data_IF_571581862187
#
_entry.id   IF_571581862187
#
_cell.length_a   1.000
_cell.length_b   1.000
_cell.length_c   1.000
_cell.angle_alpha   90.00
_cell.angle_beta   90.00
_cell.angle_gamma   90.00
#
_symmetry.space_group_name_H-M   'P 1'
#
loop_
_entity.id
_entity.type
_entity.pdbx_description
1 polymer ?
#
# COMPACT_ATOMS: atom_id res chain seq x y z
N UNK A 1 6.76 -5.19 -22.28
CA UNK A 1 8.60 -5.24 -21.29
C UNK A 1 7.74 -3.93 -20.26
N UNK A 2 7.52 -2.58 -20.27
CA UNK A 2 7.81 -1.55 -19.31
C UNK A 2 7.15 -1.97 -18.07
N UNK A 3 5.91 -2.77 -17.79
CA UNK A 3 4.63 -3.29 -17.14
C UNK A 3 5.82 -4.17 -16.11
N UNK A 4 6.10 -5.06 -16.91
CA UNK A 4 6.54 -6.07 -16.45
C UNK A 4 8.23 -5.49 -15.13
N UNK A 5 9.00 -4.88 -15.97
CA UNK A 5 10.35 -4.26 -15.49
C UNK A 5 9.69 -3.55 -14.04
N UNK A 6 8.56 -3.07 -14.33
CA UNK A 6 7.75 -2.05 -12.95
C UNK A 6 7.41 -3.27 -11.86
N UNK A 7 6.71 -4.10 -12.65
CA UNK A 7 6.46 -5.20 -11.58
C UNK A 7 7.82 -5.90 -10.73
N UNK A 8 8.61 -5.99 -11.23
CA UNK A 8 9.76 -7.01 -10.36
C UNK A 8 10.13 -6.48 -10.23
N UNK A 9 10.62 -4.76 -10.54
CA UNK A 9 11.26 -3.43 -9.54
C UNK A 9 10.49 -3.65 -8.14
N UNK A 10 9.55 -3.36 -8.33
CA UNK A 10 8.48 -3.68 -7.43
C UNK A 10 8.30 -4.57 -5.83
N UNK A 11 8.07 -5.66 -6.84
CA UNK A 11 8.75 -6.97 -5.73
C UNK A 11 9.96 -6.80 -5.19
N UNK A 12 11.16 -6.53 -5.88
CA UNK A 12 12.42 -6.48 -5.15
C UNK A 12 12.88 -5.65 -4.35
N UNK A 13 12.11 -4.12 -4.69
CA UNK A 13 12.10 -3.10 -3.71
C UNK A 13 11.18 -3.24 -2.38
N UNK A 14 10.32 -4.08 -2.54
CA UNK A 14 9.59 -4.42 -1.06
C UNK A 14 10.27 -4.78 -0.22
N UNK A 15 10.77 -6.06 -0.96
CA UNK A 15 11.33 -6.93 0.02
C UNK A 15 12.87 -6.48 1.02
N UNK A 16 13.91 -5.84 -0.74
CA UNK A 16 14.53 -5.71 0.04
C UNK A 16 14.71 -3.94 0.76
N UNK A 17 13.11 -3.27 1.24
CA UNK A 17 13.11 -2.20 2.09
C UNK A 17 12.57 -3.44 3.51
N UNK A 18 11.91 -4.26 3.56
CA UNK A 18 11.37 -5.16 4.60
C UNK A 18 12.56 -5.63 5.40
N UNK A 19 13.66 -6.17 4.81
CA UNK A 19 14.53 -6.89 5.46
C UNK A 19 15.75 -5.73 5.91
N UNK A 20 15.63 -4.83 5.16
CA UNK A 20 16.90 -3.63 5.73
C UNK A 20 16.09 -3.47 6.97
N UNK A 21 14.69 -2.92 6.95
CA UNK A 21 13.77 -2.55 8.30
C UNK A 21 13.84 -3.77 8.81
N UNK A 22 13.49 -4.69 8.96
CA UNK A 22 13.23 -5.55 9.36
C UNK A 22 14.10 -6.07 10.74
N UNK A 23 15.49 -5.97 10.01
CA UNK A 23 17.15 -6.70 10.72
C UNK A 23 17.63 -5.27 11.48
N UNK A 24 16.99 -4.14 11.10
CA UNK A 24 17.19 -3.17 12.22
C UNK A 24 16.16 -3.04 13.38
N UNK A 25 15.16 -3.73 13.41
CA UNK A 25 13.55 -2.80 13.93
C UNK A 25 13.85 -4.13 15.51
N UNK A 26 14.55 -5.03 14.74
CA UNK A 26 14.93 -6.20 15.90
C UNK A 26 15.96 -6.39 16.60
N UNK A 27 16.98 -5.40 16.70
CA UNK A 27 17.99 -4.98 17.33
C UNK A 27 17.88 -3.69 18.23
N UNK A 28 16.64 -3.21 18.49
CA UNK A 28 16.49 -1.67 18.67
C UNK A 28 15.96 -1.52 20.88
N UNK A 29 16.85 -0.86 21.09
CA UNK A 29 16.43 -0.82 22.72
C UNK A 29 15.27 -0.22 22.69
N UNK A 30 14.57 1.03 22.15
CA UNK A 30 13.35 1.52 22.31
C UNK A 30 12.21 0.32 21.29
N UNK A 31 11.92 -0.40 22.34
CA UNK A 31 11.49 -2.03 22.11
C UNK A 31 9.88 -1.81 21.08
N UNK A 32 9.42 -0.45 21.88
CA UNK A 32 7.76 -0.21 21.27
C UNK A 32 7.93 0.45 20.16
N UNK A 33 9.05 1.47 20.06
CA UNK A 33 9.09 1.75 18.50
C UNK A 33 9.41 0.77 17.53
N UNK A 34 10.70 0.19 17.84
CA UNK A 34 11.24 -1.24 17.21
C UNK A 34 9.88 -2.00 16.51
N UNK A 35 8.99 -2.57 17.60
CA UNK A 35 7.63 -2.95 17.26
C UNK A 35 6.64 -2.96 16.49
N UNK A 36 6.46 -1.54 16.72
CA UNK A 36 5.67 -0.85 15.92
C UNK A 36 5.77 -0.71 14.42
N UNK A 37 7.52 -0.39 14.32
CA UNK A 37 8.25 -0.46 12.62
C UNK A 37 8.09 -2.13 12.39
N UNK A 38 8.12 -2.96 12.66
CA UNK A 38 7.95 -4.30 12.79
C UNK A 38 6.64 -4.23 11.77
N UNK A 39 6.32 -4.28 12.54
CA UNK A 39 4.74 -4.48 12.52
C UNK A 39 3.95 -4.35 11.50
N UNK A 40 4.69 -2.54 11.15
CA UNK A 40 3.65 -1.38 9.74
C UNK A 40 4.45 -1.84 8.81
N UNK A 41 5.81 -2.43 8.53
CA UNK A 41 6.63 -2.77 7.57
C UNK A 41 6.76 -4.11 6.82
N UNK A 42 5.83 -5.16 7.81
CA UNK A 42 5.38 -6.00 7.48
C UNK A 42 4.50 -6.33 6.89
N UNK A 43 3.41 -5.75 7.64
CA UNK A 43 1.88 -5.65 7.37
C UNK A 43 1.17 -4.47 6.16
N UNK A 44 2.18 -3.15 6.56
CA UNK A 44 1.32 -2.30 5.94
C UNK A 44 2.30 -1.71 4.74
N UNK A 45 3.12 -2.03 4.38
CA UNK A 45 4.07 -1.71 3.52
C UNK A 45 4.19 -2.85 2.75
N UNK A 46 4.96 -4.32 2.88
CA UNK A 46 5.18 -5.08 2.34
C UNK A 46 3.59 -6.49 1.72
N UNK A 47 3.01 -6.28 2.55
CA UNK A 47 1.34 -7.46 2.54
C UNK A 47 1.16 -6.47 1.90
N UNK A 48 0.37 -5.46 2.00
CA UNK A 48 -0.37 -4.19 1.14
C UNK A 48 -0.02 -4.01 -0.07
N UNK A 49 1.39 -3.69 -0.18
CA UNK A 49 2.14 -3.59 -1.58
C UNK A 49 2.00 -5.05 -2.45
N UNK A 50 2.19 -6.03 -1.61
CA UNK A 50 2.15 -7.36 -2.54
C UNK A 50 0.95 -7.40 -3.08
N UNK A 51 -0.14 -7.20 -2.27
CA UNK A 51 -1.60 -7.25 -2.23
C UNK A 51 -2.12 -6.76 -3.78
N UNK A 52 -1.33 -5.55 -3.89
CA UNK A 52 -1.88 -4.74 -5.02
C UNK A 52 -1.00 -5.23 -6.47
N UNK A 53 -0.18 -6.12 -6.44
CA UNK A 53 0.78 -6.82 -7.36
C UNK A 53 -0.02 -8.01 -8.02
N UNK A 54 -0.06 -9.03 -6.59
CA UNK A 54 -0.18 -10.46 -7.15
C UNK A 54 -1.42 -10.85 -8.00
N UNK A 55 -2.58 -10.00 -8.24
CA UNK A 55 -3.48 -10.15 -9.19
C UNK A 55 -2.79 -9.85 -11.05
N UNK A 56 -2.18 -8.95 -10.38
CA UNK A 56 -1.56 -8.44 -12.01
C UNK A 56 -0.19 -8.89 -12.46
N UNK A 57 0.51 -9.74 -11.72
CA UNK A 57 1.71 -10.24 -12.07
C UNK A 57 1.75 -11.48 -13.10
N UNK A 58 2.79 -10.98 -13.93
CA UNK A 58 2.90 -11.50 -15.38
C UNK A 58 2.96 -13.26 -15.22
N UNK A 59 3.76 -13.26 -14.16
CA UNK A 59 4.56 -14.61 -13.86
C UNK A 59 3.49 -15.74 -12.97
N UNK A 60 3.23 -14.84 -12.20
CA UNK A 60 2.16 -15.59 -11.23
C UNK A 60 1.11 -15.86 -12.07
N UNK A 61 0.64 -15.74 -12.96
CA UNK A 61 -0.52 -15.83 -13.61
C UNK A 61 -0.38 -17.23 -14.52
N UNK A 62 1.09 -17.24 -14.93
CA UNK A 62 1.31 -18.37 -15.32
C UNK A 62 1.17 -19.75 -14.80
N UNK A 63 1.22 -19.37 -13.50
CA UNK A 63 1.80 -20.70 -12.29
C UNK A 63 0.72 -20.96 -11.72
N UNK A 64 -0.26 -20.05 -11.51
CA UNK A 64 -1.52 -20.14 -10.34
C UNK A 64 -2.93 -19.42 -10.93
N UNK A 65 -3.90 -20.13 -10.88
CA UNK A 65 -5.29 -19.93 -11.16
C UNK A 65 -5.86 -18.52 -10.53
N UNK A 66 -6.50 -18.02 -11.87
CA UNK A 66 -6.80 -16.76 -11.08
C UNK A 66 -7.92 -16.76 -9.80
N UNK A 67 -8.42 -17.65 -9.42
CA UNK A 67 -9.16 -17.79 -8.40
C UNK A 67 -8.26 -18.02 -6.57
N UNK A 68 -6.81 -18.21 -7.34
CA UNK A 68 -6.32 -18.50 -6.27
C UNK A 68 -5.30 -17.24 -6.18
N UNK A 69 -5.05 -16.40 -7.25
CA UNK A 69 -4.33 -15.08 -7.07
C UNK A 69 -5.54 -14.05 -6.11
N UNK A 70 -6.43 -14.19 -6.51
CA UNK A 70 -7.75 -13.46 -5.76
C UNK A 70 -7.83 -13.48 -4.25
N UNK A 71 -7.84 -14.89 -4.05
CA UNK A 71 -7.78 -15.62 -2.75
C UNK A 71 -6.59 -14.76 -1.78
N UNK A 72 -5.05 -15.11 -2.55
CA UNK A 72 -3.78 -14.22 -2.08
C UNK A 72 -3.92 -13.33 -1.87
N UNK A 73 -4.24 -12.34 -2.74
CA UNK A 73 -4.92 -10.94 -2.89
C UNK A 73 -5.64 -10.95 -1.69
N UNK A 74 -6.78 -10.95 -1.13
CA UNK A 74 -7.29 -11.40 0.04
C UNK A 74 -6.54 -11.45 1.44
N UNK A 75 -6.01 -12.63 1.25
CA UNK A 75 -4.92 -12.82 2.65
C UNK A 75 -3.84 -11.79 2.65
N UNK A 76 -3.30 -11.39 1.84
CA UNK A 76 -2.31 -10.29 1.70
C UNK A 76 -2.58 -9.19 2.65
N UNK A 77 -3.89 -8.64 1.77
CA UNK A 77 -4.98 -7.69 2.35
C UNK A 77 -5.21 -7.64 3.94
N UNK A 78 -5.73 -8.57 4.00
CA UNK A 78 -6.61 -8.95 5.58
C UNK A 78 -5.28 -9.07 6.85
N UNK A 79 -3.83 -10.16 6.03
CA UNK A 79 -3.03 -9.65 6.89
C UNK A 79 -2.18 -8.42 7.28
N UNK A 80 -2.04 -7.48 5.85
CA UNK A 80 -1.56 -6.89 6.10
C UNK A 80 -2.15 -5.43 7.13
N UNK A 81 -3.81 -5.66 6.92
CA UNK A 81 -4.21 -4.65 7.79
C UNK A 81 -4.20 -5.27 9.34
N UNK A 82 -4.31 -6.53 9.69
CA UNK A 82 -4.42 -7.24 11.13
C UNK A 82 -3.05 -6.59 11.82
N UNK A 83 -1.84 -7.11 11.04
CA UNK A 83 -0.35 -6.43 11.13
C UNK A 83 -0.22 -5.10 11.51
N UNK A 84 -0.76 -4.44 11.23
CA UNK A 84 -0.73 -2.82 10.99
C UNK A 84 -1.72 -2.48 12.27
N UNK A 85 -2.91 -2.78 12.85
CA UNK A 85 -3.52 -2.75 13.73
C UNK A 85 -3.22 -3.05 15.09
N UNK A 86 -2.07 -4.47 15.36
CA UNK A 86 -1.31 -5.07 16.28
C UNK A 86 -0.43 -4.02 16.44
N UNK A 87 0.24 -3.55 15.47
CA UNK A 87 1.93 -2.44 15.63
C UNK A 87 1.12 -0.88 15.97
N UNK A 88 -0.21 -0.59 15.13
CA UNK A 88 -0.87 0.90 15.81
C UNK A 88 -0.93 0.72 17.31
N UNK A 89 -1.85 -0.67 17.84
CA UNK A 89 -2.27 -0.64 19.12
C UNK A 89 -1.37 -0.49 20.05
N UNK A 90 -0.13 -1.34 19.87
CA UNK A 90 0.68 -1.72 20.91
C UNK A 90 1.77 -0.02 20.94
N UNK A 91 1.80 0.57 20.27
CA UNK A 91 2.76 1.89 20.37
C UNK A 91 1.51 3.05 21.12
N UNK A 92 0.45 2.17 20.63
CA UNK A 92 -0.77 3.98 21.32
C UNK A 92 -0.88 3.61 22.72
N UNK A 93 -0.98 2.35 23.36
CA UNK A 93 -0.79 1.30 24.50
C UNK A 93 -0.07 2.08 25.59
N UNK A 94 1.46 1.93 24.76
CA UNK A 94 2.35 2.97 25.56
C UNK A 94 2.68 4.45 25.20
N UNK A 95 1.96 5.04 24.50
CA UNK A 95 1.77 6.31 24.23
C UNK A 95 0.93 6.66 25.63
N UNK A 96 -0.22 6.43 25.90
CA UNK A 96 -1.34 6.08 26.72
C UNK A 96 -0.31 6.56 28.18
N UNK A 97 -0.06 5.46 28.58
CA UNK A 97 1.16 5.42 29.61
C UNK A 97 2.11 6.90 30.26
N UNK A 98 2.52 7.05 29.09
CA UNK A 98 3.25 7.60 29.13
C UNK A 98 2.90 9.62 28.87
N UNK A 99 1.62 9.88 28.47
CA UNK A 99 0.63 10.68 28.49
C UNK A 99 1.36 11.65 26.93
N UNK A 100 1.88 10.73 26.06
CA UNK A 100 1.96 11.66 24.40
C UNK A 100 0.96 11.47 23.88
N UNK A 101 0.64 13.10 23.11
CA UNK A 101 -0.29 12.97 22.17
C UNK A 101 -0.06 11.81 21.01
N UNK A 102 -1.07 11.56 20.98
CA UNK A 102 -1.13 10.38 19.59
C UNK A 102 -1.55 11.10 18.45
N UNK A 103 -0.83 10.68 17.35
CA UNK A 103 -1.34 11.28 15.97
C UNK A 103 -0.70 12.74 15.54
N UNK A 104 -0.03 12.99 16.22
CA UNK A 104 0.30 14.69 16.13
C UNK A 104 1.56 15.14 15.15
N UNK A 105 2.21 13.84 14.33
CA UNK A 105 2.95 14.52 13.71
C UNK A 105 2.49 13.96 12.24
N UNK A 106 3.48 14.41 10.71
CA UNK A 106 2.57 14.18 9.55
C UNK A 106 3.10 12.64 9.50
N UNK A 107 3.99 11.85 9.83
CA UNK A 107 4.12 10.23 10.06
C UNK A 107 2.95 9.38 10.50
N UNK A 108 2.24 9.87 11.72
CA UNK A 108 0.80 9.41 12.40
C UNK A 108 -0.52 9.78 11.61
N UNK A 109 -0.26 11.14 11.28
CA UNK A 109 -1.77 11.22 10.27
C UNK A 109 -1.67 10.73 9.23
N UNK A 110 -0.69 10.83 8.64
CA UNK A 110 -0.39 9.77 6.93
C UNK A 110 -0.59 8.61 7.10
N UNK A 111 -0.50 8.19 8.72
CA UNK A 111 -0.35 6.38 8.69
C UNK A 111 -1.97 6.30 8.89
N UNK A 112 -2.39 6.46 9.58
CA UNK A 112 -4.09 6.31 10.39
C UNK A 112 -4.52 6.60 9.45
N UNK A 113 -4.56 7.50 8.54
CA UNK A 113 -6.06 7.96 7.05
C UNK A 113 -5.69 6.74 6.18
N UNK A 114 -3.97 6.20 5.76
CA UNK A 114 -3.88 5.34 5.06
C UNK A 114 -4.37 3.71 5.98
N UNK A 115 -4.17 3.48 7.17
CA UNK A 115 -4.56 2.19 7.50
C UNK A 115 -6.08 2.48 7.62
N UNK A 116 -6.93 3.24 8.03
CA UNK A 116 -8.14 3.57 7.70
C UNK A 116 -9.02 3.54 6.03
N UNK A 117 -8.14 3.89 5.07
CA UNK A 117 -7.85 3.90 3.89
C UNK A 117 -8.13 2.13 2.91
N UNK A 118 -6.88 1.41 4.19
CA UNK A 118 -7.35 -0.13 3.96
C UNK A 118 -8.15 -0.77 4.60
N UNK A 119 -8.01 -0.28 5.47
CA UNK A 119 -9.47 -0.86 6.39
C UNK A 119 -10.88 -0.58 5.52
N UNK A 120 -11.19 0.34 4.92
CA UNK A 120 -12.22 0.53 3.64
C UNK A 120 -12.08 -0.51 2.40
N UNK A 121 -11.13 -0.46 2.21
CA UNK A 121 -10.43 -1.83 0.86
C UNK A 121 -10.43 -2.95 1.38
N UNK A 122 -10.36 -2.98 2.64
CA UNK A 122 -10.85 -4.64 2.98
C UNK A 122 -12.31 -4.89 3.01
N UNK A 123 -13.00 -3.89 3.85
CA UNK A 123 -14.66 -4.14 4.17
C UNK A 123 -15.01 -4.37 2.32
N UNK A 124 -14.69 -3.16 1.63
CA UNK A 124 -14.98 -2.90 0.11
C UNK A 124 -14.87 -4.47 -0.50
N UNK A 125 -13.71 -4.91 -0.38
CA UNK A 125 -13.59 -6.07 -1.06
C UNK A 125 -14.44 -7.58 -0.73
N UNK A 126 -15.08 -7.35 1.03
CA UNK A 126 -15.54 -8.34 1.12
C UNK A 126 -17.02 -8.28 0.81
N UNK A 127 -16.85 -6.77 0.66
CA UNK A 127 -18.65 -7.09 -0.09
C UNK A 127 -18.55 -7.38 -1.81
N UNK A 128 -17.62 -6.78 -2.48
CA UNK A 128 -16.82 -7.11 -3.78
C UNK A 128 -17.31 -9.01 -3.78
N UNK A 129 -17.34 -9.83 -2.48
CA UNK A 129 -17.35 -11.30 -2.84
C UNK A 129 -19.13 -11.45 -3.50
N UNK A 130 -19.45 -10.45 -2.47
CA UNK A 130 -21.05 -11.20 -2.55
C UNK A 130 -21.60 -9.95 -3.66
N UNK A 131 -21.31 -8.95 -3.80
CA UNK A 131 -21.86 -8.21 -4.68
C UNK A 131 -20.91 -7.60 -6.04
N UNK A 132 -20.99 -7.81 -7.26
CA UNK A 132 -19.79 -7.34 -8.34
C UNK A 132 -20.78 -6.02 -8.61
N UNK A 133 -20.49 -5.07 -8.41
CA UNK A 133 -20.60 -3.73 -9.46
C UNK A 133 -19.45 -2.47 -9.39
N UNK A 134 -19.36 -2.35 -10.81
CA UNK A 134 -18.18 -1.51 -10.89
C UNK A 134 -17.76 -0.21 -10.00
N UNK A 135 -18.86 0.47 -9.49
CA UNK A 135 -18.74 1.73 -8.89
C UNK A 135 -17.86 1.10 -7.38
N UNK A 136 -18.48 0.13 -6.87
CA UNK A 136 -18.06 -0.50 -5.52
C UNK A 136 -16.17 -1.11 -6.04
N UNK A 137 -16.11 -2.02 -7.39
CA UNK A 137 -14.92 -1.73 -7.79
C UNK A 137 -13.89 -0.80 -7.86
N UNK A 138 -14.37 0.57 -8.28
CA UNK A 138 -13.61 1.56 -8.21
C UNK A 138 -13.55 2.54 -7.02
N UNK A 139 -14.25 2.11 -5.97
CA UNK A 139 -13.93 2.62 -4.39
C UNK A 139 -12.84 1.78 -4.12
N UNK A 140 -13.48 0.49 -3.74
CA UNK A 140 -12.49 -0.69 -3.29
C UNK A 140 -10.47 -0.33 -3.77
N UNK A 141 -10.89 -0.30 -5.41
CA UNK A 141 -9.32 -0.28 -5.40
C UNK A 141 -8.81 1.44 -5.35
N UNK A 142 -9.62 2.70 -5.79
CA UNK A 142 -8.81 4.12 -5.12
C UNK A 142 -8.55 3.83 -3.81
N UNK A 143 -9.82 3.28 -2.93
CA UNK A 143 -8.93 3.15 -1.60
C UNK A 143 -7.82 2.53 -1.03
N UNK A 144 -7.58 1.20 -1.91
CA UNK A 144 -6.16 0.71 -1.78
C UNK A 144 -4.90 1.05 -2.18
N UNK A 145 -5.25 1.97 -3.26
CA UNK A 145 -3.90 2.85 -3.89
C UNK A 145 -3.91 4.08 -3.24
N UNK A 146 -5.47 4.72 -2.62
CA UNK A 146 -4.70 5.96 -2.10
C UNK A 146 -3.99 5.49 -0.22
N UNK A 147 -4.29 4.65 0.00
CA UNK A 147 -4.45 4.13 1.05
C UNK A 147 -2.87 3.58 1.31
N UNK A 148 -2.11 2.66 0.21
CA UNK A 148 -0.72 2.42 0.39
C UNK A 148 -0.11 3.60 0.05
N UNK A 149 -0.25 4.79 -0.82
CA UNK A 149 0.27 5.73 -0.65
C UNK A 149 0.83 6.68 0.43
N UNK A 150 -0.43 6.69 0.49
CA UNK A 150 -0.35 7.34 2.37
C UNK A 150 0.45 6.70 3.54
N UNK A 151 -0.02 5.12 3.52
CA UNK A 151 1.17 4.49 4.58
C UNK A 151 2.67 4.60 3.78
N UNK A 152 3.10 4.86 2.48
CA UNK A 152 4.41 5.05 1.88
C UNK A 152 4.92 6.54 2.18
N UNK A 153 4.02 7.40 2.23
CA UNK A 153 4.13 8.44 3.13
C UNK A 153 4.59 8.61 4.30
N UNK A 154 4.01 7.92 5.02
CA UNK A 154 4.09 7.57 6.57
C UNK A 154 5.43 6.91 7.00
N UNK A 155 5.82 5.99 5.98
CA UNK A 155 7.19 5.37 6.45
C UNK A 155 8.18 6.39 5.89
N UNK A 156 7.82 7.24 4.55
CA UNK A 156 9.06 8.19 4.21
C UNK A 156 9.12 9.09 5.55
N UNK A 157 7.74 9.51 6.03
CA UNK A 157 8.80 10.71 7.20
C UNK A 157 8.91 9.95 8.29
N UNK A 158 8.41 8.38 8.98
CA UNK A 158 8.93 7.90 10.02
C UNK A 158 10.44 8.10 9.56
N UNK A 159 11.11 8.24 8.30
CA UNK A 159 12.91 8.04 8.13
C UNK A 159 13.61 9.79 7.96
N UNK A 160 12.26 10.42 8.32
CA UNK A 160 12.89 11.56 8.88
C UNK A 160 13.09 11.94 11.20
N UNK A 161 12.91 10.96 11.61
CA UNK A 161 12.28 11.46 12.44
C UNK A 161 13.70 11.17 13.70
N UNK A 162 13.93 11.49 15.01
CA UNK A 162 14.91 11.13 15.60
C UNK A 162 15.43 9.49 15.58
N UNK A 163 14.40 8.81 15.63
CA UNK A 163 14.55 7.42 15.76
C UNK A 163 15.28 6.92 14.37
N UNK A 164 14.63 7.29 13.29
CA UNK A 164 15.83 6.51 12.28
C UNK A 164 17.01 7.42 12.31
N UNK A 165 17.29 8.71 12.65
CA UNK A 165 18.34 9.17 12.45
C UNK A 165 19.48 9.04 13.65
N UNK A 166 19.27 8.24 15.05
CA UNK A 166 19.99 7.47 15.87
C UNK A 166 20.57 6.32 15.06
N UNK A 167 19.97 5.82 13.92
CA UNK A 167 19.98 4.55 13.85
C UNK A 167 20.66 3.83 12.51
N UNK A 168 20.43 5.04 11.67
CA UNK A 168 21.45 5.03 10.53
C UNK A 168 21.98 6.23 10.30
N UNK A 169 22.42 6.28 9.31
CA UNK A 169 23.67 7.38 8.44
C UNK A 169 22.66 8.18 7.73
N UNK A 170 23.07 9.49 7.37
CA UNK A 170 21.73 10.39 6.89
C UNK A 170 22.17 9.66 5.19
N UNK A 171 23.06 9.08 4.93
CA UNK A 171 23.73 8.27 3.37
C UNK A 171 22.51 7.04 3.02
N UNK A 172 22.28 6.52 4.42
CA UNK A 172 21.33 5.28 4.31
C UNK A 172 19.66 5.33 4.34
N UNK A 173 19.89 7.13 5.21
CA UNK A 173 17.91 7.43 5.61
C UNK A 173 18.04 8.07 4.34
N UNK A 174 19.14 8.39 3.14
CA UNK A 174 18.93 9.06 1.91
C UNK A 174 18.21 8.08 0.88
N UNK A 175 18.89 6.79 1.02
CA UNK A 175 18.86 5.37 -0.08
C UNK A 175 17.19 4.62 0.49
N UNK A 176 17.23 4.64 1.67
CA UNK A 176 16.02 4.61 2.25
C UNK A 176 14.63 5.35 1.56
N UNK A 177 14.80 5.84 1.54
CA UNK A 177 13.79 7.48 1.31
C UNK A 177 13.86 6.31 -0.33
N UNK A 178 14.40 7.05 -1.51
CA UNK A 178 14.73 7.20 -2.70
C UNK A 178 13.90 5.76 -2.93
N UNK A 179 14.78 4.44 -2.54
CA UNK A 179 13.92 3.42 -2.46
C UNK A 179 12.50 2.92 -2.39
N UNK A 180 12.10 3.57 -1.31
CA UNK A 180 10.38 3.51 -1.01
C UNK A 180 10.10 4.38 -1.73
N UNK A 181 10.34 5.47 -2.28
CA UNK A 181 9.27 6.39 -3.35
C UNK A 181 9.39 5.66 -4.71
N UNK A 182 10.47 5.07 -5.06
CA UNK A 182 10.69 3.88 -5.92
C UNK A 182 9.99 2.68 -6.15
N UNK A 183 9.58 2.02 -5.10
CA UNK A 183 8.69 1.49 -4.86
C UNK A 183 7.03 1.37 -4.72
N UNK A 184 7.03 2.60 -4.41
CA UNK A 184 5.31 2.87 -4.25
C UNK A 184 5.03 3.17 -5.63
N UNK A 185 5.88 4.56 -6.37
CA UNK A 185 5.90 5.04 -7.90
C UNK A 185 5.89 2.89 -8.59
N UNK A 186 6.09 2.42 -8.33
CA UNK A 186 6.12 0.72 -8.67
C UNK A 186 5.01 -0.11 -9.31
N UNK A 187 4.91 -0.12 -7.79
CA UNK A 187 3.70 -0.70 -7.18
C UNK A 187 2.41 0.02 -7.72
N UNK A 188 1.92 1.32 -7.37
CA UNK A 188 0.96 2.03 -7.91
C UNK A 188 0.41 1.60 -9.20
N UNK A 189 1.48 2.15 -9.74
CA UNK A 189 1.62 2.57 -11.30
C UNK A 189 0.56 1.75 -12.10
N UNK A 190 0.60 0.49 -11.73
CA UNK A 190 -0.36 -0.51 -12.87
C UNK A 190 -1.70 -0.33 -12.25
N UNK A 191 -1.96 -0.04 -10.67
CA UNK A 191 -3.43 0.14 -10.13
C UNK A 191 -3.91 1.56 -10.55
N UNK A 192 -3.14 2.18 -10.86
CA UNK A 192 -3.35 3.39 -11.38
C UNK A 192 -3.70 3.65 -12.78
N UNK A 193 -3.23 3.05 -14.04
CA UNK A 193 -3.83 2.45 -15.00
C UNK A 193 -5.17 2.20 -15.66
N UNK A 194 -5.13 0.94 -14.46
CA UNK A 194 -6.16 0.11 -14.24
C UNK A 194 -7.74 1.10 -13.85
N UNK A 195 -7.26 1.97 -13.00
CA UNK A 195 -8.19 2.43 -11.83
C UNK A 195 -8.75 3.94 -12.91
N UNK A 196 -7.74 4.79 -14.17
CA UNK A 196 -8.33 5.21 -14.67
C UNK A 196 -9.05 4.81 -15.70
N UNK A 197 -8.92 3.24 -16.96
CA UNK A 197 -9.76 2.57 -17.79
C UNK A 197 -11.22 2.43 -16.79
N UNK A 198 -11.21 2.07 -15.61
CA UNK A 198 -12.73 1.86 -14.86
C UNK A 198 -13.21 2.86 -14.19
N UNK A 199 -12.64 4.29 -14.27
CA UNK A 199 -13.10 5.92 -14.33
C UNK A 199 -13.66 6.31 -15.37
N UNK A 200 -12.82 5.90 -16.46
CA UNK A 200 -13.18 5.74 -17.95
C UNK A 200 -14.67 5.73 -18.88
N UNK A 201 -15.02 4.20 -18.17
CA UNK A 201 -15.83 3.68 -18.38
C UNK A 201 -16.99 3.89 -17.23
N UNK A 202 -16.79 3.90 -16.21
CA UNK A 202 -18.01 5.45 -16.04
C UNK A 202 -18.36 6.69 -15.83
N UNK A 203 -17.54 7.04 -16.83
CA UNK A 203 -18.36 8.48 -17.17
C UNK A 203 -19.09 8.35 -18.55
N UNK A 204 -20.06 9.39 -18.36
CA UNK A 204 -21.53 9.56 -19.45
C UNK A 204 -20.98 9.71 -20.86
N UNK A 205 -21.38 8.63 -22.26
CA UNK A 205 -20.93 9.25 -23.04
C UNK A 205 -21.41 10.81 -24.03
N UNK A 206 -22.73 11.09 -23.09
CA UNK A 206 -22.43 13.10 -23.41
C UNK A 206 -21.09 13.98 -23.43
N UNK A 207 -20.16 12.85 -22.14
CA UNK A 207 -18.30 13.80 -22.16
C UNK A 207 -17.88 14.17 -22.40
N UNK A 208 -17.85 12.46 -23.34
CA UNK A 208 -16.60 12.34 -24.89
C UNK A 208 -17.37 12.76 -25.87
N UNK A 209 -18.75 13.32 -26.24
CA UNK A 209 -18.97 14.24 -27.25
C UNK A 209 -18.71 15.30 -26.98
N UNK A 210 -19.08 15.94 -25.64
CA UNK A 210 -18.65 17.43 -25.30
C UNK A 210 -16.97 17.68 -25.75
N UNK A 211 -16.31 16.46 -25.23
CA UNK A 211 -15.23 17.14 -25.52
C UNK A 211 -14.27 16.68 -27.30
N UNK A 212 -15.31 16.39 -28.50
CA UNK A 212 -14.91 16.05 -29.56
C UNK A 212 -14.18 14.75 -30.06
N UNK A 213 -14.39 13.62 -28.54
CA UNK A 213 -14.14 12.11 -29.47
C UNK A 213 -15.05 11.54 -29.67
N UNK A 214 -14.81 11.23 -31.07
CA UNK A 214 -15.68 10.34 -31.75
C UNK A 214 -15.54 8.80 -31.33
N UNK A 215 -16.12 8.27 -30.17
CA UNK A 215 -16.04 7.18 -29.73
C UNK A 215 -17.00 5.98 -30.96
N UNK A 216 -16.15 5.33 -32.03
CA UNK A 216 -16.82 5.09 -33.12
C UNK A 216 -16.52 2.99 -33.01
N UNK A 217 -15.44 2.72 -32.03
CA UNK A 217 -15.29 1.66 -31.86
C UNK A 217 -15.13 0.84 -30.71
N UNK A 218 -15.77 0.84 -29.24
CA UNK A 218 -15.71 0.28 -28.60
C UNK A 218 -16.78 -0.77 -27.45
N UNK A 219 -17.01 -1.80 -29.00
CA UNK A 219 -17.72 -3.06 -28.77
C UNK A 219 -17.04 -3.38 -29.80
N UNK A 220 -16.08 -4.54 -29.22
CA UNK A 220 -15.86 -6.05 -29.73
C UNK A 220 -14.83 -6.65 -28.46
#
# INVERSE_FOLDING_TARGET
LYRIILELLAHILLIAITVVMVKKTSGLDDHSSGQHALYAILGLFLCVGESLLVCHSWWLGDFISENRLNLLHMVLGMVGLWLGLVGIFAKSIFKSKIHEPHFNSKHGLCGLLGFLLIAGAVASGFALVCFTHLALHVIHRLMGLCGFVLLSCSQWFALNLGFARREWNSWKIKWLRISTLAATISVVSYEFLCLCRDIVHLLPKSWFKAIGLKIDRLHN
#
